data_IF_605007490132
#
_entry.id   IF_605007490132
#
_cell.length_a   1.000
_cell.length_b   1.000
_cell.length_c   1.000
_cell.angle_alpha   90.00
_cell.angle_beta   90.00
_cell.angle_gamma   90.00
#
_symmetry.space_group_name_H-M   'P 1'
#
loop_
_entity.id
_entity.type
_entity.pdbx_description
1 polymer ?
#
# COMPACT_ATOMS: atom_id res chain seq x y z
N UNK A 1 24.94 19.68 -10.99
CA UNK A 1 23.97 19.27 -11.45
C UNK A 1 24.35 18.33 -12.32
N UNK A 2 25.53 17.75 -12.15
CA UNK A 2 26.21 17.00 -12.58
C UNK A 2 26.19 15.07 -12.11
N UNK A 3 25.71 15.05 -10.62
CA UNK A 3 26.74 14.00 -9.79
C UNK A 3 25.55 13.14 -9.37
N UNK A 4 24.05 13.43 -9.80
CA UNK A 4 23.13 12.78 -9.63
C UNK A 4 23.19 11.20 -10.42
N UNK A 5 23.94 11.62 -11.93
CA UNK A 5 23.65 10.98 -12.85
C UNK A 5 24.51 9.62 -12.90
N UNK A 6 25.69 10.04 -12.25
CA UNK A 6 26.22 9.31 -11.64
C UNK A 6 26.00 7.98 -10.47
N UNK A 7 25.17 8.77 -9.29
CA UNK A 7 24.79 7.85 -8.57
C UNK A 7 23.71 6.28 -8.99
N UNK A 8 23.08 6.81 -10.32
CA UNK A 8 22.09 6.25 -10.91
C UNK A 8 23.02 5.03 -11.96
N UNK A 9 23.70 5.46 -12.21
CA UNK A 9 24.91 4.48 -13.18
C UNK A 9 25.59 3.57 -12.37
N UNK A 10 26.19 4.20 -11.08
CA UNK A 10 26.75 3.29 -10.48
C UNK A 10 26.33 2.33 -9.91
N UNK A 11 24.63 2.30 -9.69
CA UNK A 11 23.26 1.13 -9.18
C UNK A 11 23.31 0.29 -10.43
N UNK A 12 23.52 0.72 -11.27
CA UNK A 12 22.69 -0.13 -12.47
C UNK A 12 24.03 -0.91 -12.86
N UNK A 13 25.24 -0.64 -11.93
CA UNK A 13 26.77 -1.46 -12.42
C UNK A 13 26.29 -2.50 -11.23
N UNK A 14 26.14 -2.62 -10.52
CA UNK A 14 26.20 -3.43 -9.06
C UNK A 14 24.77 -4.73 -9.30
N UNK A 15 23.65 -4.75 -10.46
CA UNK A 15 22.97 -5.58 -11.23
C UNK A 15 23.72 -6.88 -12.14
N UNK A 16 25.19 -6.95 -11.53
CA UNK A 16 25.89 -7.80 -12.99
C UNK A 16 26.42 -8.66 -11.47
N UNK A 17 25.91 -9.49 -11.28
CA UNK A 17 26.72 -10.63 -9.96
C UNK A 17 26.38 -11.94 -10.00
N UNK A 18 26.54 -12.17 -11.01
CA UNK A 18 26.30 -13.50 -11.74
C UNK A 18 27.24 -14.81 -10.59
N UNK A 19 27.25 -14.68 -9.26
CA UNK A 19 27.73 -15.44 -8.02
C UNK A 19 26.79 -16.18 -7.04
N UNK A 20 27.06 -17.83 -6.39
CA UNK A 20 26.01 -18.29 -5.67
C UNK A 20 25.09 -19.20 -6.21
N UNK A 21 25.67 -19.98 -6.99
CA UNK A 21 24.53 -21.42 -6.20
C UNK A 21 25.55 -22.57 -6.37
N UNK A 22 25.87 -23.27 -5.15
CA UNK A 22 26.76 -24.22 -5.11
C UNK A 22 26.02 -25.16 -6.31
N UNK A 23 26.51 -26.11 -7.28
CA UNK A 23 26.68 -27.07 -8.33
C UNK A 23 26.00 -28.53 -7.34
N UNK A 24 24.60 -28.76 -7.89
CA UNK A 24 23.61 -29.60 -7.14
C UNK A 24 23.48 -30.17 -8.75
N UNK A 25 24.50 -31.07 -9.52
CA UNK A 25 24.24 -31.35 -11.27
C UNK A 25 22.77 -32.56 -11.51
N UNK A 26 22.10 -31.59 -11.66
CA UNK A 26 21.72 -33.17 -12.74
C UNK A 26 21.22 -32.18 -14.27
N UNK A 27 21.99 -32.42 -15.55
CA UNK A 27 21.17 -31.31 -16.16
C UNK A 27 19.70 -31.59 -17.02
N UNK A 28 19.59 -30.13 -16.64
CA UNK A 28 18.44 -29.66 -17.60
C UNK A 28 19.08 -28.04 -18.29
N UNK A 29 19.30 -28.08 -19.58
CA UNK A 29 19.77 -26.40 -19.81
C UNK A 29 18.19 -26.18 -20.11
N UNK A 30 17.87 -25.38 -19.55
CA UNK A 30 16.98 -24.05 -19.29
C UNK A 30 17.17 -22.72 -20.05
N UNK A 31 17.38 -22.68 -21.07
CA UNK A 31 17.14 -21.94 -22.17
C UNK A 31 16.11 -20.59 -21.26
N UNK A 32 16.87 -19.35 -21.11
CA UNK A 32 15.82 -18.23 -20.59
C UNK A 32 15.84 -17.52 -21.95
N UNK A 33 14.59 -17.19 -22.59
CA UNK A 33 13.94 -16.56 -23.06
C UNK A 33 12.28 -16.36 -22.35
N UNK A 34 11.68 -15.10 -22.44
CA UNK A 34 10.12 -15.04 -22.18
C UNK A 34 9.88 -14.38 -20.87
N UNK A 35 10.38 -13.38 -20.68
CA UNK A 35 9.76 -12.38 -19.57
C UNK A 35 10.01 -10.89 -19.42
N UNK A 36 10.77 -10.63 -20.65
CA UNK A 36 11.01 -9.37 -21.17
C UNK A 36 10.02 -8.88 -22.19
N UNK A 37 8.83 -8.86 -21.50
CA UNK A 37 7.45 -7.99 -21.90
C UNK A 37 7.79 -6.40 -21.90
N UNK A 38 8.30 -5.93 -23.13
CA UNK A 38 8.96 -4.81 -23.19
C UNK A 38 8.21 -3.74 -22.56
N UNK A 39 9.30 -3.15 -21.59
CA UNK A 39 8.58 -2.39 -20.57
C UNK A 39 8.44 -0.96 -21.16
N UNK A 40 8.81 -0.64 -22.40
CA UNK A 40 8.63 0.53 -23.40
C UNK A 40 6.90 0.24 -23.80
N UNK A 41 6.44 -0.86 -24.01
CA UNK A 41 5.10 -1.25 -24.18
C UNK A 41 3.94 -1.18 -23.43
N UNK A 42 4.27 -1.18 -22.02
CA UNK A 42 3.62 -1.20 -20.95
C UNK A 42 3.29 0.46 -20.57
N UNK A 43 4.56 1.03 -20.56
CA UNK A 43 5.01 2.22 -20.31
C UNK A 43 4.01 3.13 -21.60
N UNK A 44 4.07 2.87 -22.64
CA UNK A 44 3.16 3.81 -23.94
C UNK A 44 1.74 3.19 -23.20
N UNK A 45 1.27 2.21 -23.61
CA UNK A 45 -0.23 1.74 -23.16
C UNK A 45 -0.99 3.14 -21.65
N UNK A 46 0.16 3.01 -21.00
CA UNK A 46 -0.49 3.67 -20.07
C UNK A 46 -0.29 4.92 -19.68
N UNK A 47 0.37 5.53 -20.68
CA UNK A 47 0.45 7.02 -21.59
C UNK A 47 -1.04 7.34 -22.37
N UNK A 48 -1.05 6.57 -22.86
CA UNK A 48 -2.82 6.23 -23.54
C UNK A 48 -3.88 6.70 -22.56
N UNK A 49 -3.90 5.91 -21.55
CA UNK A 49 -4.81 6.30 -19.96
C UNK A 49 -4.78 7.05 -19.07
N UNK A 50 -3.62 8.29 -19.34
CA UNK A 50 -3.24 9.34 -18.67
C UNK A 50 -4.49 10.62 -19.58
N UNK A 51 -4.51 10.27 -20.76
CA UNK A 51 -5.86 11.15 -21.10
C UNK A 51 -6.88 10.69 -21.13
N UNK A 52 -7.70 9.92 -20.82
CA UNK A 52 -8.96 9.56 -21.14
C UNK A 52 -9.31 9.44 -19.21
N UNK A 53 -8.89 9.37 -18.35
CA UNK A 53 -8.77 9.14 -17.18
C UNK A 53 -9.28 10.58 -16.38
N UNK A 54 -8.66 11.95 -16.82
CA UNK A 54 -8.81 13.34 -16.94
C UNK A 54 -10.36 14.08 -17.26
N UNK A 55 -10.74 13.44 -18.48
CA UNK A 55 -11.94 13.78 -19.02
C UNK A 55 -13.09 13.07 -17.83
N UNK A 56 -13.12 12.06 -17.33
CA UNK A 56 -14.28 11.54 -16.24
C UNK A 56 -14.09 12.61 -14.90
N UNK A 57 -12.88 12.35 -14.12
CA UNK A 57 -12.82 13.60 -12.74
C UNK A 57 -13.71 14.32 -13.06
N UNK A 58 -13.40 15.33 -13.69
CA UNK A 58 -14.06 16.63 -14.05
C UNK A 58 -15.02 16.60 -14.00
N UNK A 59 -16.34 15.92 -14.43
CA UNK A 59 -17.31 15.38 -14.48
C UNK A 59 -18.19 15.34 -12.56
N UNK A 60 -17.17 14.84 -12.04
CA UNK A 60 -17.52 14.57 -10.60
C UNK A 60 -17.57 15.58 -9.32
N UNK A 61 -16.59 16.64 -9.94
CA UNK A 61 -17.12 17.86 -8.66
C UNK A 61 -17.95 18.58 -8.66
N UNK A 62 -19.07 18.68 -8.37
CA UNK A 62 -19.96 19.75 -8.48
C UNK A 62 -20.43 19.19 -6.87
N UNK A 63 -20.03 19.79 -5.61
CA UNK A 63 -20.28 20.06 -4.44
C UNK A 63 -21.66 20.66 -3.86
N UNK A 64 -22.73 21.07 -3.54
CA UNK A 64 -23.46 21.61 -2.50
C UNK A 64 -24.66 21.01 -2.68
N UNK A 65 -24.78 19.92 -3.08
CA UNK A 65 -25.98 19.23 -2.61
C UNK A 65 -26.18 18.13 -1.39
N UNK A 66 -24.89 17.74 -1.28
CA UNK A 66 -24.37 16.48 -0.66
C UNK A 66 -24.58 17.25 1.19
N UNK A 67 -24.26 18.46 0.94
CA UNK A 67 -24.12 18.92 2.99
C UNK A 67 -25.20 19.00 3.91
N UNK A 68 -26.45 18.95 3.52
CA UNK A 68 -27.77 19.44 4.07
C UNK A 68 -27.99 17.41 4.39
N UNK A 69 -27.69 16.85 3.66
CA UNK A 69 -28.62 15.32 4.03
C UNK A 69 -28.20 14.59 5.32
N UNK A 70 -26.52 15.40 5.72
CA UNK A 70 -25.64 14.36 6.30
C UNK A 70 -26.12 14.86 8.11
N UNK A 71 -26.99 16.02 8.58
CA UNK A 71 -26.96 16.69 9.82
C UNK A 71 -28.15 15.52 10.50
N UNK A 72 -29.50 14.88 9.19
CA UNK A 72 -30.25 13.76 9.57
C UNK A 72 -30.15 12.47 10.16
N UNK A 73 -28.62 11.93 9.81
CA UNK A 73 -28.89 10.61 9.57
C UNK A 73 -27.97 10.01 11.17
N UNK A 74 -27.08 11.20 11.82
CA UNK A 74 -26.75 10.87 13.05
C UNK A 74 -26.90 10.34 14.18
N UNK A 75 -28.29 10.25 14.23
CA UNK A 75 -28.78 9.73 15.36
C UNK A 75 -29.25 8.73 15.06
N UNK A 76 -29.57 8.24 13.77
CA UNK A 76 -29.87 6.72 13.19
C UNK A 76 -28.96 5.82 12.86
N UNK A 77 -27.75 6.35 12.94
CA UNK A 77 -26.28 5.58 13.05
C UNK A 77 -26.32 4.68 13.69
N UNK A 78 -26.31 4.95 15.16
CA UNK A 78 -25.74 4.37 16.00
C UNK A 78 -26.72 3.11 16.26
N UNK A 79 -27.86 3.16 16.21
CA UNK A 79 -29.11 1.83 16.78
C UNK A 79 -29.09 0.99 15.43
N UNK A 80 -28.74 1.56 14.27
CA UNK A 80 -28.39 0.68 13.11
C UNK A 80 -26.89 0.37 12.93
N UNK A 81 -26.03 0.47 13.80
CA UNK A 81 -24.59 -0.50 13.91
C UNK A 81 -24.68 -1.56 14.87
N UNK A 82 -25.70 -1.10 15.70
CA UNK A 82 -26.25 -1.93 16.95
C UNK A 82 -26.72 -3.13 16.35
N UNK A 83 -28.02 -2.87 15.00
CA UNK A 83 -28.56 -3.99 14.12
C UNK A 83 -27.88 -4.68 13.54
N UNK A 84 -27.12 -4.18 12.83
CA UNK A 84 -25.74 -4.79 11.87
C UNK A 84 -24.89 -5.70 12.39
N UNK A 85 -24.27 -4.92 13.69
CA UNK A 85 -23.69 -5.91 14.42
C UNK A 85 -24.56 -7.46 15.23
N UNK A 86 -25.36 -7.09 15.73
CA UNK A 86 -26.65 -7.71 16.00
C UNK A 86 -27.03 -9.38 15.39
N UNK A 87 -27.00 -8.52 13.62
CA UNK A 87 -27.08 -9.62 12.61
C UNK A 87 -25.55 -10.21 11.84
N UNK A 88 -24.87 -9.73 12.12
CA UNK A 88 -23.53 -10.00 11.63
C UNK A 88 -23.90 -11.77 12.35
N UNK A 89 -23.53 -12.40 12.10
CA UNK A 89 -22.59 -14.05 12.12
C UNK A 89 -21.35 -14.09 12.58
N UNK A 90 -20.59 -13.29 13.05
CA UNK A 90 -18.88 -13.05 13.64
C UNK A 90 -18.91 -14.30 14.44
N UNK A 91 -17.56 -15.04 13.73
CA UNK A 91 -17.61 -16.49 14.60
C UNK A 91 -16.64 -16.10 15.61
N UNK A 92 -16.30 -16.85 16.71
CA UNK A 92 -16.14 -16.68 17.95
C UNK A 92 -14.71 -15.83 17.80
N UNK A 93 -13.65 -16.42 16.96
CA UNK A 93 -12.15 -15.79 16.87
C UNK A 93 -12.08 -14.03 16.17
N UNK A 94 -13.20 -13.72 15.85
CA UNK A 94 -13.18 -12.47 15.10
C UNK A 94 -14.33 -11.28 16.51
N UNK A 95 -14.67 -11.80 17.09
CA UNK A 95 -15.66 -11.44 17.87
C UNK A 95 -14.99 -10.12 18.96
N UNK A 96 -13.48 -10.49 19.49
CA UNK A 96 -12.57 -9.20 20.25
C UNK A 96 -12.64 -8.20 19.32
N UNK A 97 -11.88 -8.65 18.25
CA UNK A 97 -11.37 -7.74 17.09
C UNK A 97 -12.54 -6.88 16.61
N UNK A 98 -13.99 -7.92 16.25
CA UNK A 98 -14.91 -7.11 15.84
C UNK A 98 -15.37 -5.55 16.41
N UNK A 99 -15.33 -6.01 17.94
CA UNK A 99 -15.64 -4.90 19.33
C UNK A 99 -14.47 -3.64 19.24
N UNK A 100 -13.64 -3.86 18.70
CA UNK A 100 -12.56 -3.30 18.77
C UNK A 100 -12.74 -1.68 17.79
N UNK A 101 -12.98 -2.74 16.51
CA UNK A 101 -13.24 -2.09 15.21
C UNK A 101 -14.50 -1.27 15.44
N UNK A 102 -15.75 -1.81 15.81
CA UNK A 102 -16.53 -0.93 16.25
C UNK A 102 -16.50 0.67 16.89
N UNK A 103 -15.59 0.08 17.87
CA UNK A 103 -14.90 1.32 18.91
C UNK A 103 -14.52 2.12 18.27
N UNK A 104 -12.98 2.07 17.50
CA UNK A 104 -12.31 2.60 17.10
C UNK A 104 -12.24 3.16 15.60
N UNK A 105 -13.21 2.89 14.93
CA UNK A 105 -13.68 3.24 13.10
C UNK A 105 -14.85 4.09 13.28
N UNK A 106 -14.26 5.15 12.83
CA UNK A 106 -15.80 6.23 13.30
C UNK A 106 -16.65 5.84 11.64
N UNK A 107 -17.52 4.81 12.28
CA UNK A 107 -18.42 3.84 11.09
C UNK A 107 -19.65 5.23 10.48
N UNK A 108 -19.86 6.30 11.18
CA UNK A 108 -20.64 7.42 11.37
C UNK A 108 -20.56 8.19 10.02
N UNK A 109 -19.53 8.19 9.78
CA UNK A 109 -18.95 9.10 9.13
C UNK A 109 -18.18 8.06 7.38
N UNK A 110 -18.89 7.17 7.35
CA UNK A 110 -18.10 5.99 6.93
C UNK A 110 -19.65 4.74 6.51
N UNK A 111 -20.80 5.28 5.89
CA UNK A 111 -21.54 4.92 5.01
C UNK A 111 -21.64 3.64 4.32
N UNK A 112 -20.24 3.53 3.67
CA UNK A 112 -20.03 2.33 2.48
C UNK A 112 -19.50 1.29 3.59
N UNK A 113 -18.48 1.35 4.00
CA UNK A 113 -17.99 1.07 5.34
C UNK A 113 -19.68 -0.14 6.40
N UNK A 114 -20.30 0.65 6.96
CA UNK A 114 -22.01 0.45 7.20
C UNK A 114 -22.27 -0.49 6.14
N UNK A 115 -22.32 -0.38 4.82
CA UNK A 115 -23.06 -1.58 3.52
C UNK A 115 -22.32 -2.70 3.76
N UNK A 116 -20.83 -2.22 3.85
CA UNK A 116 -20.16 -3.98 3.31
C UNK A 116 -20.16 -5.10 5.19
N UNK A 117 -20.32 -4.12 6.13
CA UNK A 117 -20.71 -4.86 7.63
C UNK A 117 -21.85 -5.45 6.70
N UNK A 118 -22.94 -5.39 6.43
CA UNK A 118 -24.46 -5.69 6.49
C UNK A 118 -24.06 -7.04 6.09
N UNK A 119 -23.38 -7.06 4.44
CA UNK A 119 -23.04 -8.33 4.09
C UNK A 119 -21.67 -8.98 4.00
N UNK A 120 -21.05 -8.60 5.21
CA UNK A 120 -19.79 -9.38 5.65
C UNK A 120 -20.26 -10.62 5.79
N UNK A 121 -19.20 -11.46 5.03
CA UNK A 121 -19.26 -12.70 5.26
C UNK A 121 -17.65 -13.56 6.20
N UNK A 122 -17.89 -14.46 6.74
CA UNK A 122 -16.61 -14.85 7.39
C UNK A 122 -15.81 -16.55 7.29
N UNK A 123 -14.78 -16.97 6.76
CA UNK A 123 -14.80 -18.24 6.19
C UNK A 123 -13.75 -18.90 6.45
N UNK A 124 -13.60 -19.88 6.86
CA UNK A 124 -11.69 -20.79 7.88
C UNK A 124 -11.83 -21.74 6.22
N UNK A 125 -10.39 -21.06 6.04
CA UNK A 125 -10.00 -21.92 4.90
C UNK A 125 -8.82 -22.86 5.72
N UNK A 126 -9.58 -24.20 5.94
CA UNK A 126 -8.40 -25.51 6.73
C UNK A 126 -7.42 -25.72 5.61
N UNK A 127 -6.48 -26.19 5.95
CA UNK A 127 -5.14 -26.73 5.19
C UNK A 127 -5.45 -28.03 3.91
N UNK A 128 -6.39 -28.45 3.79
CA UNK A 128 -7.24 -29.31 3.61
C UNK A 128 -8.06 -28.74 2.28
N UNK A 129 -8.63 -27.53 2.91
CA UNK A 129 -9.69 -27.26 1.98
C UNK A 129 -8.68 -26.33 0.72
N UNK A 130 -7.70 -25.91 0.50
CA UNK A 130 -7.15 -24.77 -0.31
C UNK A 130 -5.43 -25.37 0.17
N UNK A 131 -4.88 -26.85 -0.32
CA UNK A 131 -3.48 -27.00 -0.72
C UNK A 131 -2.38 -26.12 -1.48
N UNK A 132 -3.54 -25.65 -2.10
CA UNK A 132 -2.88 -24.35 -3.27
C UNK A 132 -2.61 -23.13 -2.52
N UNK A 133 -3.28 -22.52 -1.71
CA UNK A 133 -3.18 -21.50 -1.21
C UNK A 133 -2.22 -21.72 -0.01
N UNK A 134 -1.97 -22.60 0.71
CA UNK A 134 -1.34 -22.81 1.69
C UNK A 134 0.06 -23.54 0.87
N UNK A 135 0.65 -23.90 0.27
CA UNK A 135 1.63 -23.99 -0.59
C UNK A 135 2.35 -22.34 -1.23
N UNK A 136 1.28 -21.84 -1.59
CA UNK A 136 1.54 -19.83 -1.77
C UNK A 136 2.00 -19.45 -1.08
N UNK A 137 1.19 -19.99 0.59
CA UNK A 137 1.85 -18.86 1.50
C UNK A 137 2.87 -19.35 1.96
N UNK A 138 3.45 -21.05 1.95
CA UNK A 138 4.75 -21.30 2.25
C UNK A 138 6.25 -20.69 1.91
N UNK A 139 5.80 -20.72 0.17
CA UNK A 139 7.11 -19.83 -0.78
C UNK A 139 6.78 -18.47 -0.05
N UNK A 140 5.80 -17.75 -0.21
CA UNK A 140 5.82 -16.47 0.49
C UNK A 140 6.44 -16.03 1.82
N UNK A 141 8.06 -14.82 1.46
CA UNK A 141 7.84 -14.25 2.44
C UNK A 141 7.02 -13.58 3.30
N UNK A 142 5.99 -13.08 3.33
CA UNK A 142 5.07 -13.04 4.29
C UNK A 142 3.78 -14.28 4.15
N UNK A 143 3.75 -15.20 4.83
CA UNK A 143 1.86 -16.07 4.78
C UNK A 143 0.99 -15.49 5.21
N UNK A 144 -0.12 -14.90 4.57
CA UNK A 144 -0.98 -14.01 4.92
C UNK A 144 -1.91 -15.54 5.75
N UNK A 145 -2.43 -14.85 7.14
CA UNK A 145 -2.96 -15.65 7.93
C UNK A 145 -4.46 -15.38 7.61
N UNK A 146 -4.52 -14.43 7.17
CA UNK A 146 -6.01 -14.03 6.87
C UNK A 146 -6.01 -12.87 5.67
N UNK A 147 -7.27 -12.92 4.72
CA UNK A 147 -7.46 -11.71 4.25
C UNK A 147 -8.57 -11.48 3.42
N UNK A 148 -8.75 -10.17 3.08
CA UNK A 148 -10.18 -9.63 2.67
C UNK A 148 -10.30 -9.86 1.25
N UNK A 149 -11.15 -10.27 0.82
CA UNK A 149 -11.91 -10.36 -0.44
C UNK A 149 -12.84 -9.48 -0.79
N UNK A 150 -12.63 -8.30 -1.77
CA UNK A 150 -13.48 -7.26 -1.73
C UNK A 150 -14.35 -7.87 -2.84
N UNK A 151 -14.66 -8.88 -3.85
CA UNK A 151 -15.44 -9.61 -4.62
C UNK A 151 -16.33 -9.87 -4.18
N UNK A 152 -16.30 -10.84 -3.00
CA UNK A 152 -17.45 -11.56 -2.43
C UNK A 152 -17.86 -10.76 -0.87
N UNK A 153 -17.09 -9.97 -0.89
CA UNK A 153 -17.09 -9.46 0.81
C UNK A 153 -16.79 -9.99 1.75
N UNK A 154 -15.66 -10.93 1.84
CA UNK A 154 -15.75 -11.94 2.77
C UNK A 154 -14.18 -11.47 3.63
N UNK A 155 -13.94 -12.30 4.58
CA UNK A 155 -12.83 -12.12 5.14
C UNK A 155 -12.77 -13.42 5.81
N UNK A 156 -11.37 -14.07 4.98
CA UNK A 156 -11.15 -15.23 5.29
C UNK A 156 -9.55 -15.60 5.74
N UNK A 157 -9.87 -16.65 7.11
CA UNK A 157 -8.71 -16.93 7.61
C UNK A 157 -7.76 -18.29 7.68
N UNK A 158 -6.44 -18.06 7.45
CA UNK A 158 -5.81 -19.91 6.61
C UNK A 158 -5.27 -19.91 8.05
N UNK A 159 -5.55 -20.93 8.68
CA UNK A 159 -5.15 -21.26 10.46
C UNK A 159 -5.77 -21.28 11.14
N UNK A 160 -5.31 -21.97 12.18
CA UNK A 160 -6.28 -21.73 13.59
C UNK A 160 -5.80 -20.51 14.41
N UNK A 161 -6.81 -19.24 14.06
CA UNK A 161 -6.95 -18.19 14.74
C UNK A 161 -5.48 -17.06 14.49
N UNK A 162 -5.72 -16.28 13.47
CA UNK A 162 -4.71 -15.15 13.12
C UNK A 162 -5.02 -14.40 13.88
N UNK A 163 -4.08 -13.81 13.89
CA UNK A 163 -3.57 -12.42 15.32
C UNK A 163 -4.82 -11.43 15.23
N UNK A 164 -4.48 -10.61 16.22
CA UNK A 164 -5.88 -9.78 16.31
C UNK A 164 -5.54 -8.51 15.18
N UNK A 165 -3.98 -7.84 15.12
CA UNK A 165 -3.51 -7.18 14.11
C UNK A 165 -3.93 -7.28 12.89
N UNK A 166 -3.63 -9.15 12.53
CA UNK A 166 -3.41 -9.37 11.35
C UNK A 166 -5.41 -9.22 10.58
N UNK A 167 -6.32 -9.46 11.73
CA UNK A 167 -7.70 -9.39 11.46
C UNK A 167 -8.32 -7.84 11.59
N UNK A 168 -7.70 -7.16 12.00
CA UNK A 168 -8.03 -5.89 11.94
C UNK A 168 -7.44 -4.89 11.09
N UNK A 169 -6.46 -5.59 10.15
CA UNK A 169 -6.08 -4.84 8.91
C UNK A 169 -6.49 -5.21 7.93
N UNK A 170 -7.08 -6.88 7.81
CA UNK A 170 -8.29 -7.33 7.13
C UNK A 170 -9.94 -6.32 6.90
N UNK A 171 -10.09 -6.20 8.13
CA UNK A 171 -11.21 -4.97 8.50
C UNK A 171 -11.28 -4.02 8.09
N UNK A 172 -10.37 -3.27 8.07
CA UNK A 172 -9.61 -2.16 7.27
C UNK A 172 -9.68 -1.74 5.89
N UNK A 173 -9.49 -3.15 5.37
CA UNK A 173 -9.66 -3.46 3.40
C UNK A 173 -10.75 -3.35 3.67
N UNK A 174 -11.79 -4.10 3.90
CA UNK A 174 -13.21 -3.85 4.15
C UNK A 174 -14.27 -2.67 3.88
N UNK A 175 -13.49 -1.56 5.20
CA UNK A 175 -13.93 -0.35 5.89
C UNK A 175 -14.17 0.51 4.56
N UNK A 176 -12.66 0.14 3.42
CA UNK A 176 -12.12 1.30 2.32
C UNK A 176 -13.08 0.66 0.94
N UNK A 177 -13.49 -0.77 0.56
CA UNK A 177 -13.98 -0.91 -0.13
C UNK A 177 -15.08 -0.75 -1.05
N UNK A 178 -15.06 -0.19 -2.24
CA UNK A 178 -15.75 0.62 -2.88
C UNK A 178 -15.60 -0.32 -4.67
N UNK A 179 -17.14 -0.75 -4.78
CA UNK A 179 -17.09 -1.45 -6.81
C UNK A 179 -15.92 -2.46 -6.50
N UNK A 180 -15.64 -3.84 -5.27
CA UNK A 180 -14.34 -4.53 -5.83
C UNK A 180 -13.11 -4.23 -5.52
N UNK A 181 -12.83 -2.56 -5.41
CA UNK A 181 -11.57 -1.89 -4.86
C UNK A 181 -11.32 -1.82 -3.03
N UNK A 182 -10.25 -2.38 -2.64
CA UNK A 182 -10.10 -1.48 -1.28
C UNK A 182 -9.19 -0.35 -1.51
N UNK A 183 -9.90 0.31 -0.14
CA UNK A 183 -8.53 1.91 0.01
C UNK A 183 -7.87 2.57 -1.31
N UNK A 184 -6.69 2.13 -1.27
CA UNK A 184 -5.79 2.88 -2.55
C UNK A 184 -5.32 2.13 -3.69
N UNK A 185 -6.00 0.99 -3.84
CA UNK A 185 -6.27 -0.17 -4.54
C UNK A 185 -7.02 0.39 -5.86
N UNK A 186 -6.83 0.66 -7.08
CA UNK A 186 -7.47 0.76 -8.56
C UNK A 186 -6.74 -0.28 -9.74
N UNK A 187 -8.17 -0.54 -9.82
CA UNK A 187 -7.97 -1.54 -11.35
C UNK A 187 -7.51 -0.43 -12.22
N UNK A 188 -6.63 -0.62 -12.76
CA UNK A 188 -5.89 0.30 -13.88
C UNK A 188 -5.88 0.30 -15.01
N UNK A 189 -6.13 -1.00 -15.65
CA UNK A 189 -6.55 -1.22 -17.04
C UNK A 189 -6.70 -2.75 -17.15
N UNK A 190 -8.17 -3.65 -18.09
CA UNK A 190 -7.77 -4.80 -18.49
C UNK A 190 -6.96 -5.24 -19.47
N UNK A 191 -6.32 -5.34 -19.26
CA UNK A 191 -5.16 -6.63 -20.97
C UNK A 191 -5.84 -7.63 -21.59
N UNK A 192 -6.47 -6.81 -22.60
CA UNK A 192 -7.41 -7.77 -23.34
C UNK A 192 -6.74 -9.15 -23.93
N UNK A 193 -4.65 -8.76 -23.61
CA UNK A 193 -4.03 -9.73 -24.35
C UNK A 193 -4.10 -10.84 -23.19
N UNK A 194 -3.61 -10.57 -22.11
CA UNK A 194 -3.39 -11.39 -20.84
C UNK A 194 -4.78 -11.53 -19.90
N UNK A 195 -6.07 -11.15 -20.45
CA UNK A 195 -7.42 -10.80 -19.81
C UNK A 195 -6.87 -10.98 -18.27
N UNK A 196 -5.95 -9.87 -17.71
CA UNK A 196 -5.87 -9.71 -16.44
C UNK A 196 -6.17 -7.84 -16.22
N UNK A 197 -6.29 -7.73 -15.40
CA UNK A 197 -6.77 -6.71 -14.40
C UNK A 197 -5.38 -6.02 -14.40
N UNK A 198 -4.84 -5.13 -14.64
CA UNK A 198 -3.64 -4.18 -13.87
C UNK A 198 -3.95 -3.56 -13.37
N UNK A 199 -3.45 -3.84 -11.47
CA UNK A 199 -3.38 -3.42 -10.19
C UNK A 199 -2.47 -2.09 -10.22
N UNK A 200 -2.97 -0.67 -9.69
CA UNK A 200 -1.87 0.28 -8.93
C UNK A 200 -2.31 0.53 -7.85
N UNK A 201 -0.90 1.05 -6.97
CA UNK A 201 -1.46 1.86 -5.43
C UNK A 201 -1.56 0.34 -4.40
N UNK A 202 -1.29 -0.60 -4.74
CA UNK A 202 -1.42 -1.49 -3.81
C UNK A 202 -0.62 -1.55 -2.92
N UNK A 203 0.79 -1.81 -3.02
CA UNK A 203 1.54 -0.70 -2.36
C UNK A 203 1.57 0.25 -1.26
N UNK A 204 0.43 1.69 -2.08
CA UNK A 204 0.18 2.57 -1.11
C UNK A 204 -1.14 1.50 0.10
N UNK A 205 -1.92 0.89 -0.95
CA UNK A 205 -2.99 0.14 0.22
C UNK A 205 -2.61 -0.50 1.07
N UNK A 206 -1.82 -1.23 1.15
CA UNK A 206 -1.19 -2.36 2.09
C UNK A 206 -0.54 -1.55 3.10
N UNK A 207 0.38 -0.34 2.93
CA UNK A 207 0.91 0.51 3.35
C UNK A 207 0.07 1.35 4.34
N UNK A 208 -0.78 2.04 3.57
CA UNK A 208 -1.35 2.47 4.95
C UNK A 208 -2.39 1.84 5.18
N UNK A 209 -3.49 1.16 5.22
CA UNK A 209 -3.85 0.02 5.97
C UNK A 209 -2.97 -0.54 6.87
N UNK A 210 -1.99 -0.82 7.31
CA UNK A 210 -1.63 -0.94 8.22
C UNK A 210 -0.67 -0.10 8.63
N UNK A 211 -0.94 1.32 8.40
CA UNK A 211 -0.34 2.84 9.38
C UNK A 211 -1.62 2.86 10.17
N UNK A 212 -2.90 2.78 9.30
CA UNK A 212 -4.28 2.48 10.02
C UNK A 212 -3.94 1.97 11.44
N UNK A 213 -4.11 0.29 10.96
CA UNK A 213 -3.81 -0.50 11.92
C UNK A 213 -3.45 -0.36 12.75
N UNK A 214 -1.91 -0.02 13.07
CA UNK A 214 -1.41 1.05 13.98
C UNK A 214 -1.58 1.52 15.23
N UNK A 215 -2.43 2.95 14.20
CA UNK A 215 -2.52 3.79 15.13
C UNK A 215 -3.90 4.16 15.40
N UNK A 216 -4.74 3.08 14.81
CA UNK A 216 -6.60 2.95 15.27
C UNK A 216 -6.04 1.77 16.87
N UNK A 217 -5.68 0.84 16.76
CA UNK A 217 -5.46 -0.42 17.37
C UNK A 217 -4.52 -0.13 18.39
N UNK A 218 -3.42 0.79 18.49
CA UNK A 218 -2.12 0.77 19.51
C UNK A 218 -1.06 -0.29 18.93
N UNK A 219 -1.00 -0.86 17.77
CA UNK A 219 0.07 -1.49 17.51
C UNK A 219 1.32 -1.09 17.21
N UNK A 220 2.59 -1.94 17.44
CA UNK A 220 3.89 -1.50 17.46
C UNK A 220 4.29 -1.29 16.04
N UNK A 221 4.36 -0.47 14.99
CA UNK A 221 4.86 0.36 14.34
C UNK A 221 5.85 -0.58 13.95
N UNK A 222 6.97 -0.76 14.53
CA UNK A 222 8.10 -1.60 14.32
C UNK A 222 7.95 -2.88 14.35
N UNK A 223 6.81 -3.58 14.66
CA UNK A 223 6.89 -5.03 14.43
C UNK A 223 6.00 -5.33 13.33
N UNK A 224 5.39 -3.81 12.38
CA UNK A 224 4.97 -4.39 11.29
C UNK A 224 5.33 -5.03 10.27
N UNK A 225 5.11 -6.02 8.95
CA UNK A 225 5.38 -7.11 7.92
C UNK A 225 5.96 -5.49 6.54
N UNK A 226 5.10 -4.65 7.13
CA UNK A 226 5.05 -3.38 5.63
C UNK A 226 5.84 -2.60 6.24
N UNK A 227 7.00 -2.77 6.59
CA UNK A 227 7.89 -1.56 6.89
C UNK A 227 7.74 -0.57 6.18
N UNK A 228 8.37 -0.97 4.72
CA UNK A 228 8.80 0.05 3.57
C UNK A 228 7.60 0.58 2.99
N UNK A 229 6.16 0.07 2.95
CA UNK A 229 5.21 0.64 2.23
C UNK A 229 4.60 0.95 3.45
N UNK A 230 4.71 1.33 4.90
CA UNK A 230 4.37 1.75 5.78
C UNK A 230 5.23 3.06 6.21
N UNK A 231 6.45 3.09 5.92
CA UNK A 231 7.57 4.47 5.64
C UNK A 231 7.23 5.30 4.77
N UNK A 232 6.73 4.85 3.23
CA UNK A 232 7.01 5.71 1.79
C UNK A 232 5.15 6.26 2.16
N UNK A 233 4.58 5.28 2.84
CA UNK A 233 3.30 6.40 3.27
C UNK A 233 2.82 7.48 4.05
N UNK A 234 3.75 6.93 4.92
CA UNK A 234 4.06 8.01 6.45
C UNK A 234 4.90 9.35 5.27
N UNK A 235 5.98 9.53 4.50
CA UNK A 235 6.29 10.37 3.51
C UNK A 235 4.98 10.66 2.65
N UNK A 236 4.38 10.20 1.98
CA UNK A 236 3.63 10.45 1.12
C UNK A 236 2.41 11.78 1.70
N UNK A 237 2.15 11.37 3.36
CA UNK A 237 0.91 11.75 4.17
C UNK A 237 1.65 13.51 4.75
N UNK A 238 2.72 13.43 4.16
CA UNK A 238 3.23 14.72 4.45
C UNK A 238 2.82 15.45 3.19
N UNK A 239 2.26 15.18 2.11
CA UNK A 239 1.84 15.99 1.37
C UNK A 239 0.53 17.17 1.91
N UNK A 240 -0.04 16.30 2.41
CA UNK A 240 -1.21 16.83 2.91
C UNK A 240 -0.91 17.84 4.22
N UNK A 241 -1.99 19.09 4.08
CA UNK A 241 -1.55 19.78 5.33
C UNK A 241 -2.12 19.12 6.30
N UNK A 242 -3.27 18.50 6.85
CA UNK A 242 -3.90 17.83 7.47
C UNK A 242 -4.31 16.14 7.44
N UNK A 243 -3.49 14.96 8.23
CA UNK A 243 -3.15 13.82 8.20
C UNK A 243 -4.84 13.08 7.85
N UNK A 244 -5.39 14.21 8.33
CA UNK A 244 -7.01 13.35 8.32
C UNK A 244 -7.55 13.05 6.97
N UNK A 245 -7.19 14.31 6.12
CA UNK A 245 -7.60 14.28 4.58
C UNK A 245 -7.24 12.93 4.29
N UNK A 246 -5.85 12.61 4.22
CA UNK A 246 -5.41 11.21 3.58
C UNK A 246 -6.32 10.03 4.05
N UNK A 247 -6.47 9.61 5.34
CA UNK A 247 -7.63 9.26 6.21
C UNK A 247 -8.63 9.19 5.76
N UNK A 248 -9.78 10.30 5.14
CA UNK A 248 -10.82 10.31 4.44
C UNK A 248 -10.67 9.97 3.16
N UNK A 249 -9.30 9.64 2.51
CA UNK A 249 -9.74 9.41 1.39
C UNK A 249 -9.30 8.02 1.07
N UNK A 250 -8.66 7.68 1.95
CA UNK A 250 -8.62 6.01 2.04
C UNK A 250 -10.04 5.40 1.94
N UNK A 251 -10.67 5.40 3.24
CA UNK A 251 -11.88 5.21 3.42
C UNK A 251 -13.04 5.62 2.00
N UNK A 252 -12.50 6.57 1.36
CA UNK A 252 -13.87 6.93 0.18
C UNK A 252 -12.89 5.69 -0.85
N UNK A 253 -12.19 5.28 -1.02
CA UNK A 253 -10.91 4.89 -2.17
C UNK A 253 -11.29 5.91 -3.69
N UNK A 254 -10.35 7.37 -2.59
CA UNK A 254 -9.81 8.46 -3.45
C UNK A 254 -8.39 8.44 -3.49
N UNK A 255 -7.85 7.06 -4.35
CA UNK A 255 -6.43 7.56 -4.77
C UNK A 255 -6.17 9.23 -5.55
N UNK A 256 -7.63 9.50 -6.20
CA UNK A 256 -7.32 10.52 -7.00
C UNK A 256 -6.61 11.78 -6.08
N UNK A 257 -7.58 12.10 -4.62
CA UNK A 257 -6.97 13.44 -3.95
C UNK A 257 -5.61 12.72 -3.79
N UNK A 258 -5.07 11.84 -3.05
CA UNK A 258 -3.68 11.37 -2.79
C UNK A 258 -2.68 11.96 -3.83
N UNK A 259 -3.16 11.60 -5.43
CA UNK A 259 -2.34 12.19 -6.58
C UNK A 259 -2.46 13.46 -7.09
N UNK A 260 -3.60 13.91 -6.97
CA UNK A 260 -4.21 15.61 -6.55
C UNK A 260 -3.00 16.66 -5.52
N UNK A 261 -3.04 16.27 -3.89
CA UNK A 261 -1.94 16.40 -3.20
C UNK A 261 -0.78 16.42 -3.64
N UNK A 262 -0.18 15.15 -4.01
CA UNK A 262 1.12 14.91 -4.62
C UNK A 262 1.40 16.39 -5.74
N UNK A 263 0.72 15.75 -6.50
CA UNK A 263 0.85 16.96 -8.03
C UNK A 263 1.23 18.29 -7.70
N UNK A 264 0.90 19.44 -6.55
CA UNK A 264 1.00 20.51 -6.14
C UNK A 264 2.48 20.50 -6.18
N UNK A 265 3.49 19.34 -6.24
CA UNK A 265 4.90 19.85 -6.12
C UNK A 265 5.63 18.81 -6.90
N UNK A 266 5.36 17.45 -7.69
CA UNK A 266 5.36 16.16 -8.43
C UNK A 266 4.87 16.81 -9.74
N UNK A 267 5.66 16.08 -10.48
CA UNK A 267 4.73 15.67 -11.91
C UNK A 267 3.96 14.31 -11.70
N UNK A 268 3.22 14.36 -12.82
CA UNK A 268 2.42 13.18 -13.01
C UNK A 268 3.18 11.41 -13.23
N UNK A 269 4.51 11.85 -14.11
CA UNK A 269 5.26 10.20 -14.25
C UNK A 269 6.00 10.23 -12.72
N UNK A 270 6.55 10.94 -11.93
CA UNK A 270 6.81 11.30 -10.77
C UNK A 270 6.00 10.35 -9.58
N UNK A 271 4.94 10.34 -9.69
CA UNK A 271 3.73 10.00 -8.78
C UNK A 271 3.10 8.54 -9.50
N UNK A 272 3.35 8.18 -10.93
CA UNK A 272 2.65 6.97 -11.28
C UNK A 272 4.07 5.90 -11.08
N UNK A 273 5.56 6.83 -11.15
CA UNK A 273 6.58 5.71 -11.24
C UNK A 273 6.63 5.27 -9.22
N UNK A 274 6.65 6.38 -8.50
CA UNK A 274 5.97 5.67 -6.96
C UNK A 274 5.24 4.92 -6.72
N UNK A 275 4.11 5.08 -7.33
CA UNK A 275 2.93 4.07 -7.34
C UNK A 275 4.04 1.96 -7.73
N UNK A 276 4.31 2.50 -8.94
CA UNK A 276 5.03 1.23 -9.41
C UNK A 276 6.23 0.81 -8.24
N UNK A 277 7.08 1.64 -7.72
CA UNK A 277 7.81 1.38 -6.67
C UNK A 277 7.34 0.93 -5.74
N UNK A 278 6.17 1.41 -4.82
CA UNK A 278 5.64 1.12 -3.74
C UNK A 278 5.14 -0.70 -4.23
N UNK A 279 4.54 -0.71 -5.22
CA UNK A 279 3.54 -1.70 -5.89
C UNK A 279 4.84 -2.92 -5.76
N UNK A 280 6.03 -3.01 -5.66
CA UNK A 280 7.39 -4.13 -6.50
C UNK A 280 7.10 -4.06 -4.25
N UNK A 281 7.33 -3.15 -3.43
CA UNK A 281 7.75 -3.63 -2.37
C UNK A 281 6.87 -4.65 -1.23
N UNK A 282 5.67 -4.35 -1.68
CA UNK A 282 4.65 -5.38 -1.35
C UNK A 282 4.47 -6.59 -1.60
N UNK A 283 4.93 -6.87 -3.10
CA UNK A 283 4.86 -8.37 -3.61
C UNK A 283 5.80 -9.36 -3.08
N UNK A 284 7.23 -8.82 -2.86
CA UNK A 284 8.46 -9.40 -2.53
C UNK A 284 9.44 -9.08 -1.79
N UNK A 285 9.18 -9.09 -0.24
CA UNK A 285 10.47 -8.24 0.48
C UNK A 285 11.51 -9.25 0.09
N UNK A 286 12.55 -8.63 -0.40
CA UNK A 286 13.80 -8.78 -0.74
C UNK A 286 14.67 -7.98 -0.35
N UNK A 287 16.35 -8.43 0.54
CA UNK A 287 17.40 -8.13 1.18
C UNK A 287 17.63 -6.68 0.31
N UNK A 288 17.26 -6.60 -0.62
CA UNK A 288 17.62 -5.37 -1.73
C UNK A 288 16.16 -4.23 -1.61
N UNK A 289 15.01 -4.92 -1.05
CA UNK A 289 14.25 -3.28 -1.22
C UNK A 289 14.77 -1.97 -0.15
N UNK A 290 14.67 -2.66 1.02
CA UNK A 290 15.70 -1.55 1.39
C UNK A 290 16.29 -0.92 0.88
N UNK A 291 17.20 -1.05 0.43
CA UNK A 291 18.10 0.01 -0.33
C UNK A 291 17.73 0.68 -1.67
N UNK A 292 16.60 0.08 -2.24
CA UNK A 292 15.80 0.46 -3.33
C UNK A 292 14.75 1.36 -2.51
N UNK A 293 14.43 1.12 -1.74
CA UNK A 293 13.66 2.26 -1.33
C UNK A 293 13.94 3.46 -0.41
N UNK A 294 15.49 3.25 -0.35
CA UNK A 294 15.89 4.59 0.26
C UNK A 294 16.33 5.67 -1.70
N UNK A 295 16.13 5.46 -2.70
CA UNK A 295 16.30 5.83 -4.06
C UNK A 295 15.00 6.50 -3.80
N UNK A 296 13.51 5.86 -3.91
CA UNK A 296 12.31 6.05 -3.83
C UNK A 296 12.36 7.12 -2.58
N UNK A 297 12.71 6.97 -1.17
CA UNK A 297 12.86 7.89 -0.14
C UNK A 297 13.20 9.79 -0.14
N UNK A 298 14.74 9.28 -1.16
CA UNK A 298 14.76 10.56 -1.74
C UNK A 298 14.49 11.20 -2.70
N UNK A 299 14.03 10.58 -3.88
CA UNK A 299 12.88 10.94 -4.92
C UNK A 299 11.91 11.56 -4.37
N UNK A 300 11.22 11.29 -3.19
CA UNK A 300 10.00 12.02 -2.83
C UNK A 300 10.57 12.91 -1.75
N UNK A 301 11.98 13.05 -1.16
CA UNK A 301 12.40 14.32 -0.20
C UNK A 301 12.63 15.34 -1.26
N UNK A 302 13.22 15.19 -2.79
CA UNK A 302 13.49 16.12 -3.54
C UNK A 302 12.32 16.60 -4.22
N UNK A 303 11.09 15.92 -4.15
CA UNK A 303 9.53 16.90 -5.01
C UNK A 303 8.74 17.42 -3.56
N UNK A 304 9.16 17.09 -2.26
CA UNK A 304 8.48 17.46 -0.83
C UNK A 304 8.99 18.88 -0.65
N UNK A 305 10.56 19.22 -1.04
CA UNK A 305 11.36 20.63 -1.14
C UNK A 305 10.90 21.41 -2.27
N UNK A 306 10.29 20.94 -2.92
CA UNK A 306 9.51 22.03 -3.59
C UNK A 306 8.37 23.11 -3.90
N UNK A 307 7.89 22.51 -2.56
CA UNK A 307 6.79 22.89 -1.60
C UNK A 307 7.30 24.24 -0.83
N UNK A 308 8.43 24.74 -0.82
CA UNK A 308 8.62 25.59 -0.10
C UNK A 308 8.32 25.58 1.13
N UNK A 309 8.00 24.74 1.68
CA UNK A 309 7.12 24.85 2.86
C UNK A 309 8.38 24.50 4.24
N UNK A 310 9.04 24.91 5.38
CA UNK A 310 9.95 24.76 6.40
C UNK A 310 9.34 23.53 7.15
N UNK A 311 7.92 24.31 7.31
CA UNK A 311 7.70 23.00 8.24
C UNK A 311 7.16 21.34 7.69
N UNK A 312 6.61 21.32 6.36
CA UNK A 312 6.66 19.96 5.36
C UNK A 312 7.82 19.43 5.32
N UNK A 313 8.83 20.26 4.93
CA UNK A 313 10.23 19.84 4.87
C UNK A 313 10.61 19.49 6.40
N UNK A 314 10.82 19.72 7.29
CA UNK A 314 10.78 19.45 8.64
C UNK A 314 10.14 18.19 9.00
N UNK A 315 9.14 17.64 8.85
CA UNK A 315 8.12 16.95 8.77
C UNK A 315 8.67 15.85 8.40
N UNK A 316 8.91 15.97 7.14
CA UNK A 316 9.30 14.61 6.49
C UNK A 316 10.71 14.58 6.80
N UNK A 317 11.84 15.04 6.83
CA UNK A 317 13.27 15.13 7.74
C UNK A 317 12.98 14.34 8.65
N UNK A 318 11.96 14.48 9.82
CA UNK A 318 12.04 13.40 11.14
C UNK A 318 11.50 11.98 10.37
N UNK A 319 10.74 12.00 9.61
CA UNK A 319 10.49 10.82 9.12
C UNK A 319 11.61 9.99 8.59
N UNK A 320 12.21 10.50 7.60
CA UNK A 320 13.39 9.85 6.78
C UNK A 320 14.75 9.79 8.22
N UNK A 321 14.75 10.89 8.89
CA UNK A 321 15.85 10.40 9.83
C UNK A 321 15.91 9.66 10.93
N UNK A 322 14.35 8.81 11.07
CA UNK A 322 13.87 7.50 12.06
C UNK A 322 15.35 6.35 11.65
N UNK A 323 16.00 6.78 10.34
CA UNK A 323 16.69 5.34 9.28
C UNK A 323 17.98 6.00 9.60
N UNK A 324 19.07 5.60 10.49
CA UNK A 324 20.80 6.66 10.29
C UNK A 324 21.66 6.64 9.30
N UNK A 325 20.91 5.80 8.68
CA UNK A 325 22.01 5.54 7.39
C UNK A 325 21.22 6.38 6.30
N UNK A 326 20.28 6.93 6.25
CA UNK A 326 19.11 8.29 5.52
C UNK A 326 19.49 9.52 5.96
N UNK A 327 19.53 9.46 7.54
CA UNK A 327 19.71 10.89 7.93
C UNK A 327 21.58 11.16 7.72
N UNK A 328 22.17 10.15 7.55
CA UNK A 328 23.71 10.59 7.00
C UNK A 328 23.76 10.48 6.00
N UNK A 329 23.12 10.41 4.97
CA UNK A 329 22.88 10.05 3.22
C UNK A 329 22.57 11.66 3.00
N UNK A 330 22.03 11.72 3.63
CA UNK A 330 21.00 13.61 3.30
C UNK A 330 22.10 14.40 3.89
N UNK A 331 22.49 14.57 4.80
CA UNK A 331 23.49 15.37 5.52
C UNK A 331 25.14 15.80 4.74
N UNK A 332 25.62 14.42 4.24
CA UNK A 332 26.35 14.46 3.51
C UNK A 332 26.37 14.08 2.14
N UNK A 333 27.09 15.18 1.44
CA UNK A 333 26.42 15.54 -0.20
C UNK A 333 27.22 14.64 -0.76
N UNK A 334 28.57 13.60 -0.25
CA UNK A 334 29.02 12.79 -0.49
C UNK A 334 29.13 11.21 0.01
N UNK A 335 27.91 10.94 0.82
CA UNK A 335 27.96 9.31 1.18
C UNK A 335 27.89 8.25 0.29
N UNK A 336 28.49 7.82 -0.39
CA UNK A 336 28.03 6.92 -1.51
C UNK A 336 27.62 5.35 -0.64
N UNK A 337 26.70 5.00 -0.24
CA UNK A 337 25.89 3.63 -0.19
C UNK A 337 26.38 2.69 -0.41
N UNK A 338 28.19 2.26 -0.88
CA UNK A 338 28.24 0.62 -1.48
C UNK A 338 28.20 -0.51 -0.62
N UNK A 339 28.09 -1.67 -1.53
CA UNK A 339 27.50 -3.17 -0.53
C UNK A 339 29.15 -3.07 0.42
N UNK A 340 29.93 -2.84 0.03
CA UNK A 340 31.15 -3.09 1.40
C UNK A 340 30.90 -1.94 2.57
N UNK A 341 30.22 -0.88 2.87
CA UNK A 341 29.53 0.06 3.72
C UNK A 341 28.56 -0.75 4.30
N UNK A 342 27.71 -1.48 3.85
CA UNK A 342 26.81 -2.65 4.57
C UNK A 342 27.45 -3.28 5.25
N UNK A 343 28.38 -3.92 4.73
CA UNK A 343 29.17 -5.09 5.55
C UNK A 343 30.07 -4.64 6.62
N UNK A 344 30.73 -3.57 6.56
CA UNK A 344 31.71 -3.29 7.77
C UNK A 344 30.87 -2.78 8.64
N UNK A 345 29.49 -2.15 8.93
CA UNK A 345 28.84 -2.01 10.53
C UNK A 345 28.67 -2.62 10.77
N UNK A 346 28.69 -4.23 10.44
CA UNK A 346 28.10 -5.24 11.28
C UNK A 346 26.84 -5.40 11.49
N UNK A 347 25.76 -5.90 10.87
CA UNK A 347 24.48 -6.10 10.32
C UNK A 347 24.48 -8.07 10.38
#
# INVERSE_FOLDING_TARGET
MNYFVDFINTLNGITNLSYIFPAIGTGMTVSAPIAVMKLSDALKKRREYKDSYFKVSRKASSSKVMERGYLKLRLKDKEEIKEIRAKLEIPEQFQEISDEFFKKVDLENQPRCINNLRSLKFAHIGLRDDIILHLKNMVSSSPAAAMYDSDSNKIEDLEKRPSKPVLSHEFLHMASTQAYECGFHQVGVYDSKTRKHIYVGRGLNEGYTELLNCRLFDYDLKKSTYRIPVKLTRLIEVFFDNPEEMKKAYFHNDLAKVYLEFCKYGSNEEFWNLMNEMDSYAYAPMHFDFINSIGTQMKLYEVIKRSDDAEKIKRFEDILDENKFIALARRDNNFKLTAETIKEKHI
#
